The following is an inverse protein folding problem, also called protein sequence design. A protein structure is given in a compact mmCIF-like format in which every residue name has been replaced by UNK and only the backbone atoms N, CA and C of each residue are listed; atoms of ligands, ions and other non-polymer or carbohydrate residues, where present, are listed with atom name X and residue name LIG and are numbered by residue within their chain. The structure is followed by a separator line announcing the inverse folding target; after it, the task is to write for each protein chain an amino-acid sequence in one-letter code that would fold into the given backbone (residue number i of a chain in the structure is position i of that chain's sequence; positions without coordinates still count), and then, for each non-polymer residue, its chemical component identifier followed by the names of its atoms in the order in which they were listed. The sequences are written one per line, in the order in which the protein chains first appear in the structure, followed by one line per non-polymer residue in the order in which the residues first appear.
data_IF_679297872493
#
_entry.id   IF_679297872493
#
_cell.length_a   1.000
_cell.length_b   1.000
_cell.length_c   1.000
_cell.angle_alpha   90.00
_cell.angle_beta   90.00
_cell.angle_gamma   90.00
#
_symmetry.space_group_name_H-M   'P 1'
#
loop_
_entity.id
_entity.type
_entity.pdbx_description
1 polymer ?
#
# COMPACT_ATOMS: atom_id res chain seq x y z
N UNK A 1 -67.22 -3.23 45.85
CA UNK A 1 -66.67 -3.35 44.13
C UNK A 1 -65.41 -3.67 45.27
N UNK A 2 -64.80 -5.07 44.96
CA UNK A 2 -63.42 -5.29 45.36
C UNK A 2 -62.50 -5.39 44.10
N UNK A 3 -61.71 -4.29 44.21
CA UNK A 3 -61.02 -4.24 42.03
C UNK A 3 -60.39 -4.08 42.76
N UNK A 4 -59.46 -5.02 44.00
CA UNK A 4 -57.69 -5.45 44.50
C UNK A 4 -57.05 -6.44 44.62
N UNK A 5 -57.76 -7.43 43.85
CA UNK A 5 -57.38 -8.54 43.37
C UNK A 5 -56.72 -8.51 42.19
N UNK A 6 -57.03 -7.80 41.36
CA UNK A 6 -56.32 -7.82 39.77
C UNK A 6 -55.01 -7.30 39.51
N UNK A 7 -54.42 -6.48 40.79
CA UNK A 7 -53.11 -5.86 40.87
C UNK A 7 -51.97 -6.93 41.35
N UNK A 8 -52.43 -8.00 41.98
CA UNK A 8 -52.14 -9.29 42.79
C UNK A 8 -51.66 -10.20 42.19
N UNK A 9 -51.57 -10.41 40.48
CA UNK A 9 -50.85 -11.50 40.00
C UNK A 9 -49.25 -10.72 39.83
N UNK A 10 -48.79 -10.71 40.90
CA UNK A 10 -47.11 -11.08 41.03
C UNK A 10 -47.48 -12.54 40.99
N UNK A 11 -48.04 -13.60 40.53
CA UNK A 11 -47.38 -15.14 39.78
C UNK A 11 -46.06 -14.73 39.34
N UNK A 12 -45.31 -14.43 40.05
CA UNK A 12 -44.01 -14.71 40.45
C UNK A 12 -43.33 -16.21 39.31
N UNK A 13 -43.00 -15.70 38.74
CA UNK A 13 -41.84 -16.38 37.79
C UNK A 13 -41.30 -17.15 38.96
N UNK A 14 -41.15 -18.45 39.02
CA UNK A 14 -40.72 -19.18 39.93
C UNK A 14 -39.35 -18.86 40.06
N UNK A 15 -38.75 -19.19 41.11
CA UNK A 15 -37.37 -18.70 41.65
C UNK A 15 -36.28 -19.24 40.40
N UNK A 16 -36.78 -20.57 40.44
CA UNK A 16 -35.82 -21.31 39.02
C UNK A 16 -35.88 -20.87 37.95
N UNK A 17 -37.10 -20.56 37.57
CA UNK A 17 -37.66 -20.68 36.38
C UNK A 17 -36.95 -18.67 35.47
N UNK A 18 -36.81 -18.14 36.76
CA UNK A 18 -36.32 -16.73 36.42
C UNK A 18 -35.24 -16.44 36.49
N UNK A 19 -34.34 -17.20 37.19
CA UNK A 19 -32.93 -17.32 36.85
C UNK A 19 -32.70 -17.96 35.96
N UNK A 20 -33.16 -19.07 35.16
CA UNK A 20 -33.00 -19.51 33.79
C UNK A 20 -33.52 -18.40 33.18
N UNK A 21 -34.25 -17.95 32.68
CA UNK A 21 -35.09 -17.03 31.88
C UNK A 21 -33.76 -15.69 31.88
N UNK A 22 -33.44 -15.26 32.80
CA UNK A 22 -32.16 -14.05 33.44
C UNK A 22 -30.89 -14.72 32.34
N UNK A 23 -30.59 -15.82 33.05
CA UNK A 23 -29.08 -16.45 32.35
C UNK A 23 -29.24 -16.17 31.20
N UNK A 24 -30.44 -17.26 30.53
CA UNK A 24 -30.30 -17.13 28.89
C UNK A 24 -30.24 -16.00 28.03
N UNK A 25 -31.03 -15.29 28.85
CA UNK A 25 -30.85 -13.96 27.39
C UNK A 25 -30.03 -12.94 28.06
N UNK A 26 -28.89 -12.86 29.18
CA UNK A 26 -27.75 -12.37 29.09
C UNK A 26 -26.69 -13.15 27.85
N UNK A 27 -26.77 -14.73 28.27
CA UNK A 27 -25.64 -15.33 27.43
C UNK A 27 -26.27 -14.43 26.01
N UNK A 28 -27.26 -14.55 25.72
CA UNK A 28 -27.29 -14.26 23.90
C UNK A 28 -27.02 -13.23 23.77
N UNK A 29 -27.49 -12.01 24.50
CA UNK A 29 -26.85 -10.45 24.21
C UNK A 29 -25.26 -10.41 24.28
N UNK A 30 -24.50 -11.33 25.20
CA UNK A 30 -22.79 -11.47 25.46
C UNK A 30 -22.67 -11.47 24.66
N UNK A 31 -22.72 -12.92 23.89
CA UNK A 31 -22.30 -14.01 22.31
C UNK A 31 -22.75 -12.44 21.40
N UNK A 32 -23.62 -12.30 20.91
CA UNK A 32 -24.58 -11.29 19.90
C UNK A 32 -23.09 -10.19 19.99
N UNK A 33 -22.68 -9.28 21.03
CA UNK A 33 -22.12 -8.20 21.16
C UNK A 33 -20.67 -8.81 20.82
N UNK A 34 -20.49 -9.75 21.47
CA UNK A 34 -19.03 -10.66 21.22
C UNK A 34 -18.80 -11.01 20.25
N UNK A 35 -19.30 -11.03 18.89
CA UNK A 35 -19.57 -11.25 17.37
C UNK A 35 -19.24 -9.79 16.79
N UNK A 36 -20.05 -8.79 17.35
CA UNK A 36 -19.95 -7.78 16.78
C UNK A 36 -18.51 -7.20 16.76
N UNK A 37 -18.49 -7.38 18.45
CA UNK A 37 -17.30 -6.73 19.05
C UNK A 37 -15.80 -7.89 17.87
N UNK A 38 -15.56 -8.86 17.48
CA UNK A 38 -14.83 -9.15 17.08
C UNK A 38 -14.51 -8.73 15.66
N UNK A 39 -16.10 -9.41 14.84
CA UNK A 39 -16.18 -8.55 13.56
C UNK A 39 -15.08 -7.62 13.08
N UNK A 40 -15.70 -6.25 13.56
CA UNK A 40 -15.17 -5.14 13.54
C UNK A 40 -13.57 -4.79 13.85
N UNK A 41 -12.64 -6.25 14.67
CA UNK A 41 -11.24 -6.21 15.05
C UNK A 41 -10.86 -6.90 13.63
N UNK A 42 -11.14 -7.75 12.65
CA UNK A 42 -11.28 -7.97 11.46
C UNK A 42 -10.92 -7.00 10.63
N UNK A 43 -12.06 -6.67 10.38
CA UNK A 43 -11.73 -5.43 9.48
C UNK A 43 -11.05 -4.17 9.94
N UNK A 44 -11.38 -3.74 10.50
CA UNK A 44 -10.05 -2.36 11.55
C UNK A 44 -8.57 -2.99 11.15
N UNK A 45 -8.32 -4.37 10.97
CA UNK A 45 -6.53 -4.40 11.12
C UNK A 45 -5.68 -4.95 9.68
N UNK A 46 -7.43 -4.87 8.55
CA UNK A 46 -7.09 -5.13 7.33
C UNK A 46 -6.94 -3.72 5.73
N UNK A 47 -7.09 -2.94 6.70
CA UNK A 47 -7.48 -1.97 6.27
C UNK A 47 -6.30 -0.94 5.47
N UNK A 48 -5.11 -1.12 6.06
CA UNK A 48 -4.05 -0.45 5.05
C UNK A 48 -4.12 -0.22 4.07
N UNK A 49 -4.44 0.54 2.83
CA UNK A 49 -3.48 0.76 1.23
C UNK A 49 -2.68 -0.16 0.83
N UNK A 50 -2.44 -1.09 0.47
CA UNK A 50 -1.25 -2.01 0.07
C UNK A 50 -1.20 -2.13 -1.33
N UNK A 51 -0.23 -1.59 -1.82
CA UNK A 51 0.02 -1.74 -3.10
C UNK A 51 1.35 -1.62 -3.55
N UNK A 52 1.90 -2.81 -4.57
CA UNK A 52 2.99 -3.32 -4.94
C UNK A 52 3.28 -2.99 -6.05
N UNK A 53 4.45 -2.38 -6.18
CA UNK A 53 5.44 -1.87 -7.22
C UNK A 53 6.49 -2.58 -8.00
N UNK A 54 6.74 -3.24 -8.84
CA UNK A 54 8.47 -3.43 -9.61
C UNK A 54 8.86 -2.56 -10.18
N UNK A 55 10.16 -2.85 -10.66
CA UNK A 55 11.06 -1.99 -11.45
C UNK A 55 12.08 -3.35 -12.27
N UNK A 56 12.43 -2.73 -13.54
CA UNK A 56 12.88 -3.66 -14.44
C UNK A 56 13.92 -1.97 -14.83
N UNK A 57 15.14 -2.78 -15.36
CA UNK A 57 16.06 -1.97 -15.75
C UNK A 57 16.69 -2.59 -17.26
N UNK A 58 16.51 -2.26 -17.58
CA UNK A 58 16.88 -2.71 -19.58
C UNK A 58 18.30 -1.63 -19.64
N UNK A 59 19.50 -1.73 -19.90
CA UNK A 59 21.05 -1.80 -20.41
C UNK A 59 20.68 -1.67 -21.88
N UNK A 60 19.71 -1.91 -22.88
CA UNK A 60 20.08 -2.17 -24.30
C UNK A 60 20.91 -1.36 -24.71
N UNK A 61 22.20 -1.88 -24.81
CA UNK A 61 23.58 -1.42 -25.25
C UNK A 61 23.23 -1.37 -27.16
N UNK A 62 23.00 -0.39 -27.63
CA UNK A 62 23.50 -0.23 -28.71
C UNK A 62 24.10 1.29 -28.89
N UNK A 63 25.58 1.13 -28.57
CA UNK A 63 26.80 2.42 -29.11
C UNK A 63 26.79 2.82 -27.76
N UNK A 64 28.35 3.40 -27.72
CA UNK A 64 28.91 4.21 -26.52
C UNK A 64 27.91 5.67 -25.52
N UNK A 65 26.51 5.81 -26.01
CA UNK A 65 25.98 7.03 -25.79
C UNK A 65 24.29 6.30 -25.65
N UNK A 66 24.43 5.05 -25.79
CA UNK A 66 23.06 4.22 -25.20
C UNK A 66 22.60 4.37 -23.75
N UNK A 67 21.29 5.59 -23.85
CA UNK A 67 20.67 5.69 -22.25
C UNK A 67 19.78 4.99 -21.88
N UNK A 68 19.82 4.21 -20.68
CA UNK A 68 19.21 2.86 -20.30
C UNK A 68 17.53 3.32 -20.21
N UNK A 69 16.89 2.25 -19.98
CA UNK A 69 15.65 2.23 -19.56
C UNK A 69 14.97 1.90 -18.33
N UNK A 70 14.27 2.04 -17.61
CA UNK A 70 13.67 1.78 -16.49
C UNK A 70 12.13 2.12 -16.44
N UNK A 71 11.62 0.54 -16.42
CA UNK A 71 9.83 0.48 -16.66
C UNK A 71 9.70 0.28 -14.98
N UNK A 72 8.56 0.64 -14.97
CA UNK A 72 8.20 1.26 -13.42
C UNK A 72 6.48 0.14 -13.34
N UNK A 73 6.44 -0.63 -12.67
CA UNK A 73 4.61 -1.60 -13.40
C UNK A 73 4.16 -1.80 -11.88
N UNK A 74 2.83 -1.63 -11.52
CA UNK A 74 1.61 -1.67 -10.50
C UNK A 74 1.21 -2.96 -10.55
N UNK A 75 1.82 -3.91 -9.80
CA UNK A 75 2.08 -5.26 -9.86
C UNK A 75 0.53 -6.20 -9.32
N UNK A 76 0.08 -5.28 -8.38
CA UNK A 76 -1.18 -4.95 -7.62
C UNK A 76 -1.62 -4.26 -6.26
N UNK A 77 -2.53 -4.88 -5.65
CA UNK A 77 -2.73 -4.07 -4.09
C UNK A 77 -4.25 -2.92 -4.63
N UNK A 78 -4.24 -1.99 -4.11
CA UNK A 78 -5.22 -1.23 -4.16
C UNK A 78 -4.78 0.30 -5.43
N UNK A 79 -6.02 0.35 -6.18
CA UNK A 79 -5.43 1.58 -7.17
C UNK A 79 -5.10 2.86 -6.69
N UNK A 80 -3.87 3.46 -7.22
CA UNK A 80 -2.85 4.70 -6.75
C UNK A 80 -3.52 5.61 -7.77
N UNK A 81 -3.76 6.61 -7.59
CA UNK A 81 -4.04 7.64 -8.74
C UNK A 81 -2.41 8.01 -9.11
N UNK A 82 -2.36 8.21 -10.19
CA UNK A 82 -1.15 8.73 -10.78
C UNK A 82 -0.59 10.10 -10.30
N UNK A 83 -1.59 11.06 -10.04
CA UNK A 83 -1.44 12.46 -9.68
C UNK A 83 -0.57 12.01 -7.72
N UNK A 84 -0.53 10.85 -7.47
CA UNK A 84 -0.07 10.44 -5.91
C UNK A 84 0.90 10.08 -6.00
N UNK A 85 1.66 9.19 -7.11
CA UNK A 85 2.68 8.72 -7.00
C UNK A 85 4.09 9.77 -7.96
N UNK A 86 5.23 9.74 -7.37
CA UNK A 86 6.17 10.55 -7.11
C UNK A 86 7.41 9.48 -8.15
N UNK A 87 8.34 9.79 -8.65
CA UNK A 87 9.43 9.25 -9.16
C UNK A 87 10.25 10.33 -8.52
N UNK A 88 11.56 9.80 -8.75
CA UNK A 88 12.94 10.69 -8.32
C UNK A 88 14.01 10.10 -9.01
N UNK A 89 14.64 10.23 -9.21
CA UNK A 89 16.15 9.82 -9.63
C UNK A 89 16.68 10.41 -10.69
N UNK A 90 18.30 10.25 -10.83
CA UNK A 90 18.85 10.45 -11.92
C UNK A 90 18.66 10.06 -13.41
N UNK A 91 17.79 11.00 -13.95
CA UNK A 91 18.02 10.58 -15.37
C UNK A 91 18.62 11.32 -16.36
N UNK A 92 20.01 11.63 -16.39
CA UNK A 92 21.05 11.94 -17.57
C UNK A 92 20.60 12.89 -17.79
N UNK A 93 19.31 14.01 -17.76
CA UNK A 93 19.03 15.17 -18.58
C UNK A 93 20.14 16.41 -18.61
N UNK A 94 20.55 16.97 -17.63
CA UNK A 94 21.05 17.93 -17.96
C UNK A 94 22.63 18.58 -17.97
N UNK A 95 23.18 17.64 -18.01
CA UNK A 95 24.56 17.66 -17.76
C UNK A 95 25.30 17.71 -15.98
N UNK A 96 24.56 18.28 -15.13
CA UNK A 96 24.51 18.29 -13.58
C UNK A 96 24.42 16.77 -13.27
N UNK A 97 24.95 16.14 -12.82
CA UNK A 97 25.01 14.59 -11.90
C UNK A 97 24.81 15.22 -11.02
N UNK A 98 22.90 15.25 -11.17
CA UNK A 98 21.75 15.63 -9.43
C UNK A 98 20.70 14.94 -9.80
N UNK A 99 20.09 14.13 -8.67
CA UNK A 99 18.42 13.92 -8.93
C UNK A 99 17.69 14.84 -9.29
N UNK A 100 16.97 14.45 -10.62
CA UNK A 100 15.71 15.24 -11.25
C UNK A 100 15.16 15.55 -10.25
N UNK A 101 13.82 16.89 -9.64
CA UNK A 101 13.32 17.20 -9.27
C UNK A 101 12.02 16.29 -9.29
N UNK A 102 11.25 16.09 -8.11
CA UNK A 102 10.50 14.79 -8.12
C UNK A 102 9.60 15.27 -9.32
N UNK A 103 8.51 14.52 -10.04
CA UNK A 103 7.31 14.84 -10.78
C UNK A 103 6.55 13.53 -11.02
N UNK A 104 5.27 14.14 -10.89
CA UNK A 104 4.44 13.18 -10.94
C UNK A 104 4.09 11.73 -11.76
N UNK A 105 3.73 11.08 -11.72
CA UNK A 105 3.67 10.00 -12.57
C UNK A 105 3.01 10.35 -14.19
N UNK A 106 2.26 10.74 -14.11
CA UNK A 106 1.43 11.04 -15.41
C UNK A 106 2.92 12.24 -16.03
N UNK A 107 3.49 12.99 -15.68
CA UNK A 107 4.23 13.89 -15.94
C UNK A 107 5.59 13.13 -16.81
N UNK A 108 5.56 11.67 -16.45
CA UNK A 108 6.85 11.21 -17.51
C UNK A 108 5.90 10.22 -18.63
N UNK A 109 4.74 10.26 -19.01
CA UNK A 109 4.38 10.30 -20.05
C UNK A 109 4.21 10.79 -21.40
N UNK A 110 5.68 11.14 -21.82
CA UNK A 110 5.82 11.47 -23.08
C UNK A 110 5.95 9.85 -24.22
N UNK A 111 5.04 9.65 -25.04
CA UNK A 111 4.76 9.36 -26.28
C UNK A 111 5.27 7.52 -25.96
N UNK A 112 5.24 7.01 -25.09
CA UNK A 112 5.19 5.06 -25.41
C UNK A 112 4.07 4.45 -24.29
N UNK A 113 2.44 5.10 -24.68
CA UNK A 113 1.55 4.73 -23.51
C UNK A 113 1.26 3.09 -23.56
N UNK A 114 1.92 2.07 -23.62
CA UNK A 114 1.64 0.83 -23.39
C UNK A 114 0.78 0.62 -22.03
N UNK A 115 -0.56 1.02 -21.79
CA UNK A 115 -1.08 0.80 -20.75
C UNK A 115 -1.21 1.14 -19.48
N UNK A 116 -2.22 1.89 -18.76
CA UNK A 116 -2.12 2.63 -17.49
C UNK A 116 -1.75 2.23 -16.34
N UNK A 117 -1.05 0.69 -15.94
CA UNK A 117 -0.18 0.09 -15.35
C UNK A 117 1.49 0.22 -15.30
N UNK A 118 2.17 0.55 -16.34
CA UNK A 118 3.36 0.92 -16.61
C UNK A 118 3.70 2.05 -17.14
N UNK A 119 4.91 2.44 -16.22
CA UNK A 119 5.81 3.95 -17.19
C UNK A 119 7.35 3.27 -17.20
N UNK A 120 7.84 3.55 -18.94
CA UNK A 120 8.99 3.71 -18.91
C UNK A 120 9.90 5.08 -19.18
N UNK A 121 11.24 4.89 -18.41
CA UNK A 121 11.77 6.38 -18.23
C UNK A 121 13.25 5.93 -18.92
N UNK A 122 13.03 6.64 -20.16
CA UNK A 122 14.58 5.98 -20.77
C UNK A 122 15.61 7.18 -21.09
N UNK A 123 15.78 7.23 -19.80
CA UNK A 123 17.17 8.00 -19.64
C UNK A 123 18.14 8.06 -18.31
N UNK A 124 18.01 6.68 -17.40
CA UNK A 124 19.21 6.69 -16.55
C UNK A 124 20.64 6.25 -17.03
N UNK A 125 21.18 7.23 -17.36
CA UNK A 125 22.99 7.07 -17.32
C UNK A 125 23.78 6.74 -16.41
N UNK A 126 23.82 5.12 -16.65
CA UNK A 126 24.48 4.56 -15.44
C UNK A 126 26.11 5.22 -15.16
N UNK A 127 26.23 6.00 -14.48
CA UNK A 127 27.51 6.54 -13.70
C UNK A 127 28.67 5.79 -13.48
N UNK A 128 29.48 5.41 -14.59
CA UNK A 128 30.48 4.64 -15.06
C UNK A 128 31.91 5.36 -14.55
N UNK A 129 32.31 5.43 -13.15
CA UNK A 129 33.56 6.13 -12.87
C UNK A 129 34.52 5.58 -13.63
N UNK A 130 34.99 5.69 -14.44
CA UNK A 130 36.45 5.27 -15.55
C UNK A 130 37.13 5.82 -14.45
N UNK A 131 38.01 4.77 -13.48
CA UNK A 131 39.11 5.70 -12.45
C UNK A 131 40.11 5.12 -13.41
N UNK A 132 40.84 6.15 -13.64
CA UNK A 132 42.17 6.65 -14.45
C UNK A 132 43.30 5.88 -14.12
N UNK A 133 43.63 4.32 -14.04
CA UNK A 133 44.61 3.72 -13.57
C UNK A 133 46.12 3.90 -14.04
N UNK A 134 46.35 4.71 -15.54
CA UNK A 134 46.93 4.58 -16.29
C UNK A 134 48.07 5.81 -16.34
N UNK A 135 48.44 6.73 -14.59
CA UNK A 135 49.13 7.56 -14.62
C UNK A 135 50.27 7.32 -13.33
N UNK A 136 50.44 6.53 -13.15
CA UNK A 136 51.00 6.15 -11.71
C UNK A 136 52.42 4.88 -12.19
N UNK A 137 52.86 4.38 -13.22
CA UNK A 137 53.92 3.38 -13.19
C UNK A 137 54.69 4.06 -14.28
N UNK A 138 55.11 5.18 -13.90
CA UNK A 138 56.01 5.76 -15.21
C UNK A 138 57.38 7.07 -14.01
N UNK A 139 57.47 6.55 -12.73
CA UNK A 139 58.39 7.35 -11.84
C UNK A 139 58.76 6.65 -11.10
N UNK A 140 59.77 5.47 -10.84
CA UNK A 140 61.03 5.12 -9.90
C UNK A 140 61.93 4.28 -10.71
N UNK A 141 63.19 4.61 -11.09
CA UNK A 141 64.45 4.14 -11.05
C UNK A 141 64.75 3.60 -12.78
#
# INVERSE_FOLDING_TARGET
MQIKELFTDDDAVSPVIGVILMVAITVILAAVIASFVLGLGQDATNTNPQASFSWDYDAESLNDDADGYVTISHDGGDSVKENEIFVRGDFGGDGSGGVASPKAWQDYSESDTDNSNSLVLARPRCHRQRRNWRQHRGRLR
#
